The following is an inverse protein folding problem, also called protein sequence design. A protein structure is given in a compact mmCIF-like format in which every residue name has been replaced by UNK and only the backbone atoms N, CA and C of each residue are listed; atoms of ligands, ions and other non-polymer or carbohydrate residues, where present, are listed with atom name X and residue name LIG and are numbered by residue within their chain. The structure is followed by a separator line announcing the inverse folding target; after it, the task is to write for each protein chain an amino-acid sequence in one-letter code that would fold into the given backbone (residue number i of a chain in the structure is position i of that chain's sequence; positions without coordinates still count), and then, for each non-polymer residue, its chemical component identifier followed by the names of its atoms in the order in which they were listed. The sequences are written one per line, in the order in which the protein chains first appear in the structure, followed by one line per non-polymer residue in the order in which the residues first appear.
data_IF_598923305135
#
_entry.id   IF_598923305135
#
_cell.length_a   1.000
_cell.length_b   1.000
_cell.length_c   1.000
_cell.angle_alpha   90.00
_cell.angle_beta   90.00
_cell.angle_gamma   90.00
#
_symmetry.space_group_name_H-M   'P 1'
#
loop_
_entity.id
_entity.type
_entity.pdbx_description
1 polymer ?
2 non-polymer ?
3 water ?
#
# COMPACT_ATOMS: atom_id res chain seq x y z
N UNK A 18 18.75 15.39 -16.57
CA UNK A 18 18.19 14.85 -15.29
C UNK A 18 16.95 15.63 -14.89
N UNK A 19 15.84 14.94 -14.69
CA UNK A 19 14.63 15.58 -14.20
C UNK A 19 14.75 15.70 -12.67
N UNK A 20 14.51 16.90 -12.14
CA UNK A 20 14.58 17.10 -10.69
C UNK A 20 13.23 16.81 -10.05
N UNK A 21 13.19 15.86 -9.13
CA UNK A 21 11.96 15.34 -8.55
C UNK A 21 12.00 15.46 -7.02
N UNK A 22 10.94 16.00 -6.44
CA UNK A 22 10.79 16.07 -5.00
C UNK A 22 9.58 15.24 -4.60
N UNK A 23 9.77 14.36 -3.62
CA UNK A 23 8.69 13.57 -3.04
C UNK A 23 8.40 14.16 -1.66
N UNK A 24 7.15 14.56 -1.46
CA UNK A 24 6.67 15.08 -0.17
C UNK A 24 5.75 14.02 0.43
N UNK A 25 6.23 13.31 1.45
CA UNK A 25 5.51 12.18 2.02
C UNK A 25 4.72 12.58 3.24
N UNK A 26 3.54 12.00 3.37
CA UNK A 26 2.63 12.26 4.47
C UNK A 26 3.24 11.81 5.80
N UNK A 27 3.88 10.63 5.79
CA UNK A 27 4.47 10.04 6.98
C UNK A 27 5.94 9.73 6.83
N UNK A 28 6.40 8.70 7.55
CA UNK A 28 7.81 8.37 7.62
C UNK A 28 8.13 7.25 6.64
N UNK A 29 9.18 7.47 5.83
CA UNK A 29 9.57 6.50 4.80
C UNK A 29 10.25 5.24 5.36
N UNK A 30 10.57 5.23 6.66
CA UNK A 30 11.02 4.00 7.32
C UNK A 30 9.84 3.19 7.90
N UNK A 31 8.60 3.49 7.49
CA UNK A 31 7.41 2.74 7.95
C UNK A 31 7.30 1.31 7.40
N UNK A 32 8.15 0.97 6.41
CA UNK A 32 8.08 -0.33 5.74
C UNK A 32 6.74 -0.59 5.08
N UNK A 33 6.01 0.46 4.75
CA UNK A 33 4.66 0.35 4.22
C UNK A 33 4.37 1.54 3.29
N UNK A 34 3.23 2.21 3.44
CA UNK A 34 2.78 3.22 2.47
C UNK A 34 3.87 4.21 2.05
N UNK A 35 4.55 4.83 3.01
CA UNK A 35 5.53 5.85 2.65
C UNK A 35 6.80 5.26 2.08
N UNK A 36 7.19 4.10 2.60
CA UNK A 36 8.35 3.38 2.06
C UNK A 36 8.12 3.02 0.58
N UNK A 37 6.87 2.72 0.23
CA UNK A 37 6.56 2.35 -1.16
C UNK A 37 6.88 3.48 -2.15
N UNK A 38 6.60 4.71 -1.77
CA UNK A 38 6.98 5.86 -2.60
C UNK A 38 8.47 6.08 -2.63
N UNK A 39 9.12 5.96 -1.47
CA UNK A 39 10.58 6.09 -1.40
C UNK A 39 11.30 5.04 -2.27
N UNK A 40 10.80 3.81 -2.27
CA UNK A 40 11.42 2.73 -3.03
C UNK A 40 11.24 2.96 -4.54
N UNK A 41 10.05 3.39 -4.93
CA UNK A 41 9.79 3.76 -6.33
C UNK A 41 10.72 4.90 -6.74
N UNK A 42 10.88 5.89 -5.86
CA UNK A 42 11.73 7.02 -6.16
C UNK A 42 13.22 6.62 -6.30
N UNK A 43 13.67 5.70 -5.45
CA UNK A 43 15.02 5.15 -5.58
C UNK A 43 15.20 4.47 -6.93
N UNK A 44 14.26 3.62 -7.31
CA UNK A 44 14.34 2.93 -8.59
C UNK A 44 14.26 3.89 -9.78
N UNK A 45 13.61 5.04 -9.60
CA UNK A 45 13.47 6.05 -10.65
C UNK A 45 14.80 6.73 -11.01
N UNK A 46 15.78 6.69 -10.11
CA UNK A 46 17.10 7.25 -10.40
C UNK A 46 17.72 6.66 -11.67
N UNK A 47 17.42 5.39 -11.94
CA UNK A 47 17.90 4.73 -13.16
C UNK A 47 17.26 5.27 -14.44
N UNK A 48 16.13 5.95 -14.31
CA UNK A 48 15.47 6.58 -15.44
C UNK A 48 15.92 8.04 -15.61
N UNK A 49 16.94 8.45 -14.85
CA UNK A 49 17.53 9.78 -14.98
C UNK A 49 16.83 10.83 -14.12
N UNK A 50 16.40 10.43 -12.93
CA UNK A 50 15.79 11.36 -12.01
C UNK A 50 16.80 11.66 -10.91
N UNK A 51 16.91 12.94 -10.57
CA UNK A 51 17.58 13.39 -9.35
C UNK A 51 16.48 13.63 -8.34
N UNK A 52 16.50 12.91 -7.21
CA UNK A 52 15.39 12.85 -6.26
C UNK A 52 15.73 13.38 -4.87
N UNK A 53 14.86 14.23 -4.34
CA UNK A 53 14.87 14.66 -2.94
C UNK A 53 13.57 14.21 -2.30
N UNK A 54 13.66 13.76 -1.05
CA UNK A 54 12.48 13.27 -0.31
C UNK A 54 12.38 14.01 1.01
N UNK A 55 11.17 14.47 1.34
CA UNK A 55 10.89 15.05 2.64
C UNK A 55 9.73 14.30 3.26
N UNK A 56 9.82 14.02 4.55
CA UNK A 56 8.89 13.14 5.25
C UNK A 56 8.09 13.87 6.30
N UNK A 57 7.07 13.20 6.82
CA UNK A 57 6.31 13.67 7.98
C UNK A 57 5.53 14.95 7.74
N UNK A 58 5.02 15.13 6.52
CA UNK A 58 4.39 16.38 6.15
C UNK A 58 2.88 16.28 5.91
N UNK A 59 2.24 15.37 6.65
CA UNK A 59 0.78 15.23 6.65
C UNK A 59 0.05 16.54 7.00
N UNK A 60 0.67 17.38 7.83
CA UNK A 60 0.08 18.65 8.22
C UNK A 60 0.19 19.64 7.06
N UNK A 61 -0.95 20.06 6.47
CA UNK A 61 -0.90 20.91 5.27
C UNK A 61 -0.26 22.29 5.47
N UNK A 62 -0.25 22.79 6.71
CA UNK A 62 0.40 24.07 7.02
C UNK A 62 1.92 23.94 6.92
N UNK A 63 2.43 22.74 7.14
CA UNK A 63 3.85 22.46 6.98
C UNK A 63 4.16 22.10 5.52
N UNK A 64 3.31 21.28 4.92
CA UNK A 64 3.53 20.82 3.53
C UNK A 64 3.52 21.93 2.48
N UNK A 65 2.62 22.90 2.60
CA UNK A 65 2.47 23.90 1.55
C UNK A 65 3.75 24.73 1.31
N UNK A 66 4.38 25.26 2.36
CA UNK A 66 5.63 26.00 2.10
C UNK A 66 6.78 25.14 1.54
N UNK A 67 6.86 23.86 1.92
CA UNK A 67 7.90 22.96 1.43
C UNK A 67 7.67 22.71 -0.06
N UNK A 68 6.42 22.44 -0.43
CA UNK A 68 6.06 22.25 -1.83
C UNK A 68 6.40 23.53 -2.63
N UNK A 69 6.00 24.69 -2.10
CA UNK A 69 6.27 25.96 -2.77
C UNK A 69 7.77 26.16 -3.01
N UNK A 70 8.56 25.83 -2.00
CA UNK A 70 10.01 26.01 -2.06
C UNK A 70 10.64 25.15 -3.15
N UNK A 71 10.21 23.91 -3.30
CA UNK A 71 10.72 23.07 -4.37
C UNK A 71 10.35 23.63 -5.74
N UNK A 72 9.10 24.07 -5.89
CA UNK A 72 8.67 24.67 -7.15
C UNK A 72 9.43 25.95 -7.46
N UNK A 73 9.63 26.78 -6.45
CA UNK A 73 10.33 28.06 -6.63
C UNK A 73 11.79 27.85 -7.01
N UNK A 74 12.39 26.77 -6.51
CA UNK A 74 13.77 26.43 -6.82
C UNK A 74 13.96 25.76 -8.17
N UNK A 75 12.88 25.59 -8.93
CA UNK A 75 12.96 25.04 -10.28
C UNK A 75 13.00 23.52 -10.36
N UNK A 76 12.43 22.82 -9.39
CA UNK A 76 12.22 21.39 -9.53
C UNK A 76 11.20 21.16 -10.67
N UNK A 77 11.37 20.07 -11.40
CA UNK A 77 10.52 19.76 -12.56
C UNK A 77 9.21 19.11 -12.15
N UNK A 78 9.29 18.30 -11.11
CA UNK A 78 8.17 17.48 -10.66
C UNK A 78 8.13 17.44 -9.14
N UNK A 79 6.97 17.82 -8.60
CA UNK A 79 6.74 17.78 -7.16
C UNK A 79 5.58 16.82 -6.85
N UNK A 80 5.91 15.76 -6.13
CA UNK A 80 5.00 14.67 -5.86
C UNK A 80 4.55 14.68 -4.40
N UNK A 81 3.25 14.84 -4.17
CA UNK A 81 2.66 14.71 -2.85
C UNK A 81 2.15 13.32 -2.65
N UNK A 82 2.76 12.60 -1.72
CA UNK A 82 2.42 11.20 -1.48
C UNK A 82 1.49 11.06 -0.28
N UNK A 83 0.22 10.79 -0.56
CA UNK A 83 -0.79 10.63 0.50
C UNK A 83 -1.87 11.69 0.39
N UNK A 84 -3.11 11.29 0.67
CA UNK A 84 -4.26 12.19 0.53
C UNK A 84 -4.11 13.46 1.40
N UNK A 85 -3.44 13.36 2.54
CA UNK A 85 -3.26 14.51 3.44
C UNK A 85 -2.40 15.63 2.80
N UNK A 86 -1.59 15.28 1.81
CA UNK A 86 -0.74 16.23 1.11
C UNK A 86 -1.42 16.73 -0.18
N UNK A 87 -2.56 16.17 -0.54
CA UNK A 87 -3.17 16.46 -1.85
C UNK A 87 -3.62 17.91 -1.98
N UNK A 88 -4.28 18.43 -0.96
CA UNK A 88 -4.78 19.78 -1.04
C UNK A 88 -3.64 20.82 -1.19
N UNK A 89 -2.58 20.72 -0.37
CA UNK A 89 -1.42 21.62 -0.58
C UNK A 89 -0.84 21.53 -1.98
N UNK A 90 -0.70 20.32 -2.51
CA UNK A 90 -0.25 20.16 -3.89
C UNK A 90 -1.15 20.93 -4.85
N UNK A 91 -2.46 20.77 -4.73
CA UNK A 91 -3.37 21.41 -5.68
C UNK A 91 -3.32 22.94 -5.59
N UNK A 92 -3.14 23.47 -4.39
CA UNK A 92 -3.09 24.93 -4.20
C UNK A 92 -1.82 25.54 -4.80
N UNK A 93 -0.68 24.92 -4.52
CA UNK A 93 0.59 25.45 -5.01
C UNK A 93 0.70 25.28 -6.52
N UNK A 94 0.15 24.20 -7.06
CA UNK A 94 0.14 23.99 -8.51
C UNK A 94 -0.37 25.21 -9.28
N UNK A 95 -1.40 25.89 -8.74
CA UNK A 95 -1.96 27.08 -9.39
C UNK A 95 -0.96 28.23 -9.47
N UNK A 96 0.04 28.24 -8.59
CA UNK A 96 1.07 29.29 -8.56
C UNK A 96 2.19 29.08 -9.57
N UNK A 97 2.38 27.85 -10.03
CA UNK A 97 3.53 27.48 -10.87
C UNK A 97 3.03 26.66 -12.06
N UNK A 98 2.42 27.34 -13.05
CA UNK A 98 1.80 26.65 -14.20
C UNK A 98 2.76 25.78 -15.01
N UNK A 99 4.05 26.11 -15.02
CA UNK A 99 5.04 25.36 -15.78
C UNK A 99 5.76 24.28 -14.97
N UNK A 100 5.45 24.16 -13.68
CA UNK A 100 5.97 23.08 -12.84
C UNK A 100 4.92 21.97 -12.82
N UNK A 101 5.38 20.73 -12.70
CA UNK A 101 4.51 19.56 -12.77
C UNK A 101 4.33 18.96 -11.38
N UNK A 102 3.10 18.58 -11.05
CA UNK A 102 2.76 18.09 -9.72
C UNK A 102 1.97 16.78 -9.77
N UNK A 103 2.10 15.99 -8.71
CA UNK A 103 1.31 14.77 -8.53
C UNK A 103 0.65 14.78 -7.16
N UNK A 104 -0.59 14.31 -7.11
CA UNK A 104 -1.33 14.20 -5.87
C UNK A 104 -2.08 12.88 -5.83
N UNK A 105 -2.34 12.39 -4.63
CA UNK A 105 -3.08 11.14 -4.47
C UNK A 105 -4.35 11.40 -3.71
N UNK A 106 -5.35 10.55 -3.89
CA UNK A 106 -6.61 10.73 -3.16
C UNK A 106 -7.66 9.72 -3.55
N UNK A 107 -8.92 10.13 -3.43
CA UNK A 107 -10.03 9.26 -3.80
C UNK A 107 -10.46 9.55 -5.25
N UNK A 108 -11.47 8.86 -5.74
CA UNK A 108 -11.85 8.94 -7.15
C UNK A 108 -12.28 10.36 -7.53
N UNK A 109 -12.73 11.15 -6.56
CA UNK A 109 -13.16 12.52 -6.84
C UNK A 109 -12.01 13.48 -7.18
N UNK A 110 -10.77 13.09 -6.91
CA UNK A 110 -9.62 13.91 -7.27
C UNK A 110 -9.50 14.16 -8.79
N UNK A 111 -9.92 13.19 -9.59
CA UNK A 111 -9.83 13.31 -11.05
C UNK A 111 -10.48 14.62 -11.57
N UNK A 112 -11.62 14.97 -10.96
CA UNK A 112 -12.41 16.17 -11.24
C UNK A 112 -11.64 17.48 -11.01
N UNK A 113 -10.80 17.47 -9.98
CA UNK A 113 -10.27 18.68 -9.34
C UNK A 113 -8.83 19.00 -9.74
N UNK A 114 -8.32 18.35 -10.79
CA UNK A 114 -6.94 18.52 -11.22
C UNK A 114 -6.73 19.76 -12.06
N UNK A 115 -5.86 20.69 -11.61
CA UNK A 115 -5.41 21.73 -12.52
C UNK A 115 -4.66 21.13 -13.73
N UNK A 116 -4.45 21.92 -14.80
CA UNK A 116 -3.82 21.40 -16.01
C UNK A 116 -2.42 20.84 -15.82
N UNK A 117 -1.76 21.20 -14.72
CA UNK A 117 -0.40 20.75 -14.45
C UNK A 117 -0.28 19.73 -13.33
N UNK A 118 -1.37 19.06 -13.00
CA UNK A 118 -1.35 18.05 -11.95
C UNK A 118 -1.86 16.72 -12.48
N UNK A 119 -1.12 15.65 -12.21
CA UNK A 119 -1.59 14.27 -12.40
C UNK A 119 -2.04 13.72 -11.03
N UNK A 120 -3.09 12.92 -11.03
CA UNK A 120 -3.61 12.31 -9.82
C UNK A 120 -3.65 10.80 -9.86
N UNK A 121 -3.69 10.18 -8.69
CA UNK A 121 -3.89 8.73 -8.61
C UNK A 121 -4.64 8.30 -7.37
N UNK A 122 -5.14 7.08 -7.44
CA UNK A 122 -5.92 6.49 -6.37
C UNK A 122 -5.71 4.97 -6.35
N UNK A 123 -6.16 4.34 -5.26
CA UNK A 123 -6.23 2.90 -5.12
C UNK A 123 -7.34 2.57 -4.14
N UNK A 124 -7.75 1.30 -4.14
CA UNK A 124 -8.84 0.84 -3.30
C UNK A 124 -8.28 -0.04 -2.18
N UNK A 125 -8.51 0.37 -0.94
CA UNK A 125 -8.03 -0.38 0.24
C UNK A 125 -8.51 -1.83 0.22
N UNK A 126 -9.76 -2.02 -0.19
CA UNK A 126 -10.36 -3.34 -0.28
C UNK A 126 -9.54 -4.31 -1.13
N UNK A 127 -8.83 -3.80 -2.13
CA UNK A 127 -8.01 -4.64 -3.01
C UNK A 127 -6.73 -5.15 -2.37
N UNK A 128 -6.10 -4.33 -1.53
CA UNK A 128 -4.98 -4.82 -0.72
C UNK A 128 -5.47 -5.95 0.18
N UNK A 129 -6.63 -5.76 0.79
CA UNK A 129 -7.22 -6.80 1.63
C UNK A 129 -7.49 -8.07 0.83
N UNK A 130 -8.10 -7.90 -0.35
CA UNK A 130 -8.44 -9.04 -1.18
C UNK A 130 -7.21 -9.88 -1.54
N UNK A 131 -6.11 -9.24 -1.91
CA UNK A 131 -4.90 -9.96 -2.25
C UNK A 131 -4.31 -10.71 -1.04
N UNK A 132 -4.33 -10.08 0.13
CA UNK A 132 -3.87 -10.76 1.35
C UNK A 132 -4.68 -12.02 1.63
N UNK A 133 -6.00 -11.88 1.56
CA UNK A 133 -6.92 -12.98 1.81
C UNK A 133 -6.78 -14.09 0.77
N UNK A 134 -6.60 -13.70 -0.48
CA UNK A 134 -6.38 -14.66 -1.55
C UNK A 134 -5.08 -15.44 -1.36
N UNK A 135 -4.01 -14.76 -0.97
CA UNK A 135 -2.75 -15.44 -0.67
C UNK A 135 -2.94 -16.39 0.51
N UNK A 136 -3.66 -15.94 1.54
CA UNK A 136 -3.94 -16.78 2.70
C UNK A 136 -4.68 -18.05 2.31
N UNK A 137 -5.65 -17.93 1.41
CA UNK A 137 -6.43 -19.07 0.96
C UNK A 137 -5.71 -19.96 -0.02
N UNK A 138 -4.56 -19.53 -0.52
CA UNK A 138 -3.78 -20.31 -1.48
C UNK A 138 -2.71 -21.19 -0.83
N UNK A 139 -2.56 -21.12 0.50
CA UNK A 139 -1.46 -21.78 1.18
C UNK A 139 -1.78 -23.25 1.43
N UNK A 140 -0.77 -24.01 1.83
CA UNK A 140 -0.95 -25.46 2.06
C UNK A 140 -1.14 -25.72 3.55
N UNK A 141 -2.27 -26.33 3.91
CA UNK A 141 -2.53 -26.75 5.28
C UNK A 141 -2.95 -25.65 6.24
N UNK A 142 -3.43 -24.54 5.72
CA UNK A 142 -3.86 -23.42 6.56
C UNK A 142 -5.37 -23.36 6.52
N UNK A 143 -6.03 -23.85 7.56
CA UNK A 143 -7.49 -23.87 7.57
C UNK A 143 -8.10 -22.84 8.49
N UNK A 144 -7.27 -22.21 9.35
CA UNK A 144 -7.72 -21.20 10.30
C UNK A 144 -6.82 -19.95 10.16
N UNK A 145 -7.44 -18.81 9.89
CA UNK A 145 -6.73 -17.57 9.59
C UNK A 145 -7.20 -16.50 10.56
N UNK A 146 -6.24 -15.73 11.07
CA UNK A 146 -6.53 -14.64 12.00
C UNK A 146 -5.99 -13.35 11.44
N UNK A 147 -6.76 -12.27 11.61
CA UNK A 147 -6.33 -10.94 11.12
C UNK A 147 -6.44 -9.92 12.22
N UNK A 148 -5.45 -9.05 12.31
CA UNK A 148 -5.47 -7.96 13.27
C UNK A 148 -5.35 -6.63 12.58
N UNK A 149 -6.34 -5.77 12.84
CA UNK A 149 -6.32 -4.39 12.37
C UNK A 149 -6.32 -3.38 13.50
N UNK A 150 -6.29 -2.10 13.12
CA UNK A 150 -6.29 -0.99 14.07
C UNK A 150 -7.69 -0.51 14.45
N UNK A 151 -8.01 0.77 14.20
CA UNK A 151 -9.33 1.31 14.50
C UNK A 151 -10.36 0.90 13.46
N UNK A 152 -11.63 0.78 13.85
CA UNK A 152 -12.69 0.36 12.93
C UNK A 152 -13.23 1.52 12.11
N UNK A 153 -12.33 2.20 11.42
CA UNK A 153 -12.67 3.27 10.51
C UNK A 153 -13.11 2.64 9.21
N UNK A 154 -13.90 3.37 8.40
CA UNK A 154 -14.41 2.79 7.17
C UNK A 154 -13.37 2.11 6.26
N UNK A 155 -12.21 2.72 6.03
CA UNK A 155 -11.21 2.11 5.14
C UNK A 155 -10.61 0.84 5.74
N UNK A 156 -10.49 0.78 7.08
CA UNK A 156 -10.01 -0.42 7.74
C UNK A 156 -11.04 -1.56 7.61
N UNK A 157 -12.29 -1.26 7.90
CA UNK A 157 -13.38 -2.25 7.75
C UNK A 157 -13.48 -2.76 6.30
N UNK A 158 -13.26 -1.87 5.35
CA UNK A 158 -13.23 -2.25 3.93
C UNK A 158 -12.05 -3.20 3.62
N UNK A 159 -10.88 -2.89 4.17
CA UNK A 159 -9.71 -3.75 4.00
C UNK A 159 -10.02 -5.16 4.50
N UNK A 160 -10.61 -5.23 5.69
CA UNK A 160 -10.96 -6.51 6.30
C UNK A 160 -12.05 -7.28 5.58
N UNK A 161 -13.03 -6.55 5.05
CA UNK A 161 -14.06 -7.17 4.19
C UNK A 161 -13.38 -7.80 2.96
N UNK A 162 -12.39 -7.10 2.42
CA UNK A 162 -11.56 -7.63 1.33
C UNK A 162 -10.83 -8.91 1.66
N UNK A 163 -10.19 -8.95 2.83
CA UNK A 163 -9.46 -10.15 3.26
C UNK A 163 -10.39 -11.35 3.28
N UNK A 164 -11.55 -11.16 3.89
CA UNK A 164 -12.52 -12.23 4.05
C UNK A 164 -12.96 -12.74 2.67
N UNK A 165 -13.22 -11.82 1.76
CA UNK A 165 -13.65 -12.17 0.41
C UNK A 165 -12.56 -12.90 -0.38
N UNK A 166 -11.33 -12.42 -0.31
CA UNK A 166 -10.20 -13.07 -0.96
C UNK A 166 -9.97 -14.48 -0.44
N UNK A 167 -10.09 -14.63 0.88
CA UNK A 167 -9.92 -15.93 1.52
C UNK A 167 -11.03 -16.88 1.10
N UNK A 168 -12.27 -16.41 1.10
CA UNK A 168 -13.42 -17.22 0.69
C UNK A 168 -13.27 -17.69 -0.76
N UNK A 169 -12.73 -16.82 -1.62
CA UNK A 169 -12.54 -17.15 -3.03
C UNK A 169 -11.50 -18.25 -3.20
N UNK A 170 -10.35 -18.11 -2.54
CA UNK A 170 -9.27 -19.06 -2.71
C UNK A 170 -9.45 -20.34 -1.87
N UNK A 171 -10.13 -20.22 -0.74
CA UNK A 171 -10.34 -21.38 0.15
C UNK A 171 -11.63 -21.22 0.91
N UNK A 172 -12.75 -21.62 0.30
CA UNK A 172 -14.04 -21.43 0.96
C UNK A 172 -14.23 -22.25 2.23
N UNK A 173 -13.35 -23.24 2.45
CA UNK A 173 -13.40 -24.08 3.66
C UNK A 173 -12.67 -23.46 4.86
N UNK A 174 -11.79 -22.49 4.62
CA UNK A 174 -11.03 -21.88 5.73
C UNK A 174 -11.94 -21.08 6.66
N UNK A 175 -11.59 -21.07 7.95
CA UNK A 175 -12.31 -20.26 8.91
C UNK A 175 -11.47 -19.03 9.21
N UNK A 176 -12.13 -18.00 9.72
CA UNK A 176 -11.55 -16.67 9.81
C UNK A 176 -12.03 -15.96 11.07
N UNK A 177 -11.10 -15.33 11.77
CA UNK A 177 -11.43 -14.48 12.92
C UNK A 177 -10.56 -13.23 12.82
N UNK A 178 -11.08 -12.12 13.30
CA UNK A 178 -10.33 -10.88 13.29
C UNK A 178 -10.56 -10.10 14.58
N UNK A 179 -9.58 -9.26 14.90
CA UNK A 179 -9.62 -8.42 16.09
C UNK A 179 -9.10 -7.06 15.72
N UNK A 180 -9.73 -6.03 16.25
CA UNK A 180 -9.31 -4.65 16.07
C UNK A 180 -8.72 -4.08 17.36
N UNK A 181 -7.56 -3.44 17.28
CA UNK A 181 -6.94 -2.84 18.46
C UNK A 181 -7.57 -1.51 18.88
N UNK A 182 -8.26 -0.83 17.96
CA UNK A 182 -8.83 0.49 18.21
C UNK A 182 -7.88 1.65 17.96
N UNK A 183 -6.64 1.36 17.58
CA UNK A 183 -5.57 2.37 17.48
C UNK A 183 -4.72 2.16 16.25
N UNK A 184 -4.09 3.22 15.75
CA UNK A 184 -3.04 3.06 14.76
C UNK A 184 -1.69 2.82 15.46
N UNK A 185 -0.91 1.86 14.96
CA UNK A 185 0.50 1.70 15.34
C UNK A 185 0.67 1.44 16.85
N UNK A 186 -0.29 0.77 17.48
CA UNK A 186 -0.14 0.34 18.88
C UNK A 186 0.35 -1.10 18.85
N UNK A 187 1.66 -1.26 18.78
CA UNK A 187 2.26 -2.56 18.53
C UNK A 187 2.01 -3.51 19.69
N UNK A 188 1.92 -2.98 20.90
CA UNK A 188 1.71 -3.80 22.09
C UNK A 188 0.31 -4.41 22.10
N UNK A 189 -0.71 -3.61 21.78
CA UNK A 189 -2.07 -4.14 21.66
C UNK A 189 -2.18 -5.08 20.45
N UNK A 190 -1.47 -4.75 19.37
CA UNK A 190 -1.45 -5.60 18.18
C UNK A 190 -0.88 -6.98 18.51
N UNK A 191 0.26 -7.00 19.20
CA UNK A 191 0.82 -8.26 19.69
C UNK A 191 -0.16 -9.08 20.53
N UNK A 192 -0.79 -8.45 21.51
CA UNK A 192 -1.79 -9.11 22.37
C UNK A 192 -2.96 -9.69 21.58
N UNK A 193 -3.45 -8.92 20.62
CA UNK A 193 -4.57 -9.35 19.78
C UNK A 193 -4.15 -10.56 18.94
N UNK A 194 -2.96 -10.51 18.35
CA UNK A 194 -2.46 -11.62 17.54
C UNK A 194 -2.26 -12.91 18.36
N UNK A 195 -1.70 -12.77 19.57
CA UNK A 195 -1.55 -13.90 20.49
C UNK A 195 -2.92 -14.54 20.82
N UNK A 196 -3.94 -13.71 21.01
CA UNK A 196 -5.28 -14.21 21.30
C UNK A 196 -5.82 -15.08 20.15
N UNK A 197 -5.63 -14.62 18.92
CA UNK A 197 -6.05 -15.40 17.75
C UNK A 197 -5.23 -16.69 17.60
N UNK A 198 -3.94 -16.59 17.88
CA UNK A 198 -3.04 -17.74 17.88
C UNK A 198 -3.48 -18.80 18.89
N UNK A 199 -3.74 -18.36 20.12
CA UNK A 199 -4.22 -19.25 21.18
C UNK A 199 -5.52 -19.95 20.84
N UNK A 200 -6.39 -19.28 20.10
CA UNK A 200 -7.63 -19.88 19.62
C UNK A 200 -7.44 -20.81 18.43
N UNK A 201 -6.26 -20.83 17.82
CA UNK A 201 -5.96 -21.78 16.75
C UNK A 201 -5.57 -21.26 15.38
N UNK A 202 -5.40 -19.94 15.24
CA UNK A 202 -4.94 -19.36 13.97
C UNK A 202 -3.62 -20.00 13.52
N UNK A 203 -3.60 -20.39 12.24
CA UNK A 203 -2.43 -21.02 11.63
C UNK A 203 -1.67 -20.04 10.74
N UNK A 204 -2.20 -18.82 10.65
CA UNK A 204 -1.58 -17.75 9.89
C UNK A 204 -2.12 -16.44 10.45
N UNK A 205 -1.28 -15.42 10.50
CA UNK A 205 -1.69 -14.14 11.05
C UNK A 205 -1.52 -13.05 10.00
N UNK A 206 -2.60 -12.34 9.70
CA UNK A 206 -2.60 -11.28 8.71
C UNK A 206 -2.68 -9.91 9.39
N UNK A 207 -1.73 -9.04 9.06
CA UNK A 207 -1.69 -7.67 9.57
C UNK A 207 -2.27 -6.69 8.56
N UNK A 208 -3.18 -5.83 9.00
CA UNK A 208 -3.63 -4.71 8.17
C UNK A 208 -3.13 -3.35 8.65
N UNK A 209 -2.60 -3.31 9.88
CA UNK A 209 -1.94 -2.11 10.34
C UNK A 209 -0.42 -2.35 10.24
N UNK A 210 0.38 -1.92 11.21
CA UNK A 210 1.82 -2.01 11.07
C UNK A 210 2.30 -3.45 10.94
N UNK A 211 1.84 -4.30 11.86
CA UNK A 211 2.20 -5.71 11.84
C UNK A 211 3.38 -6.15 12.72
N UNK A 212 4.25 -5.24 13.16
CA UNK A 212 5.44 -5.65 13.94
C UNK A 212 5.11 -6.41 15.23
N UNK A 213 4.00 -6.05 15.87
CA UNK A 213 3.56 -6.70 17.10
C UNK A 213 2.99 -8.07 16.80
N UNK A 214 2.14 -8.13 15.78
CA UNK A 214 1.61 -9.39 15.29
C UNK A 214 2.76 -10.35 14.91
N UNK A 215 3.79 -9.79 14.29
CA UNK A 215 4.97 -10.53 13.87
C UNK A 215 5.70 -11.19 15.02
N UNK A 216 5.82 -10.46 16.13
CA UNK A 216 6.39 -11.02 17.36
C UNK A 216 5.58 -12.22 17.85
N UNK A 217 4.27 -12.06 17.88
CA UNK A 217 3.40 -13.13 18.34
C UNK A 217 3.53 -14.36 17.45
N UNK A 218 3.63 -14.12 16.14
CA UNK A 218 3.79 -15.18 15.16
C UNK A 218 5.10 -15.95 15.37
N UNK A 219 6.18 -15.24 15.60
CA UNK A 219 7.48 -15.87 15.87
C UNK A 219 7.38 -16.77 17.11
N UNK A 220 6.73 -16.28 18.16
CA UNK A 220 6.59 -17.05 19.40
C UNK A 220 5.82 -18.36 19.17
N UNK A 221 4.85 -18.32 18.26
CA UNK A 221 4.04 -19.49 17.94
C UNK A 221 4.37 -20.25 16.67
N UNK A 222 5.49 -19.90 16.03
CA UNK A 222 5.93 -20.55 14.80
C UNK A 222 4.87 -20.59 13.69
N UNK A 223 4.16 -19.49 13.49
CA UNK A 223 3.19 -19.40 12.37
C UNK A 223 3.65 -18.36 11.37
N UNK A 224 3.21 -18.49 10.10
CA UNK A 224 3.61 -17.48 9.14
C UNK A 224 2.74 -16.22 9.24
N UNK A 225 3.21 -15.12 8.67
CA UNK A 225 2.40 -13.91 8.56
C UNK A 225 2.26 -13.44 7.10
N UNK A 226 1.24 -12.59 6.91
CA UNK A 226 1.07 -11.80 5.68
C UNK A 226 0.86 -10.35 6.10
N UNK A 227 1.51 -9.40 5.42
CA UNK A 227 1.18 -7.98 5.57
C UNK A 227 2.02 -7.17 6.53
N UNK A 228 3.00 -7.82 7.16
CA UNK A 228 3.84 -7.16 8.16
C UNK A 228 4.80 -6.17 7.50
N UNK A 229 4.96 -5.02 8.14
CA UNK A 229 5.88 -3.98 7.72
C UNK A 229 7.24 -4.53 7.33
N UNK A 230 7.77 -3.98 6.23
CA UNK A 230 9.13 -4.28 5.78
C UNK A 230 10.20 -3.79 6.76
N UNK A 231 9.84 -2.91 7.69
CA UNK A 231 10.81 -2.37 8.67
C UNK A 231 11.02 -3.29 9.88
N UNK A 232 10.34 -4.42 9.92
CA UNK A 232 10.49 -5.37 11.01
C UNK A 232 11.88 -5.98 11.03
N UNK A 233 12.25 -6.56 12.17
CA UNK A 233 13.54 -7.23 12.32
C UNK A 233 13.64 -8.50 11.51
N UNK A 234 14.87 -8.99 11.33
CA UNK A 234 15.14 -10.18 10.53
C UNK A 234 14.34 -11.41 10.95
N UNK A 235 14.19 -11.65 12.25
CA UNK A 235 13.44 -12.82 12.72
C UNK A 235 11.97 -12.74 12.36
N UNK A 236 11.43 -11.52 12.34
CA UNK A 236 10.02 -11.31 12.01
C UNK A 236 9.85 -11.38 10.48
N UNK A 237 10.74 -10.69 9.75
CA UNK A 237 10.72 -10.75 8.28
C UNK A 237 10.80 -12.18 7.79
N UNK A 238 11.55 -13.02 8.51
CA UNK A 238 11.70 -14.41 8.13
C UNK A 238 10.40 -15.21 8.13
N UNK A 239 9.37 -14.77 8.85
CA UNK A 239 8.11 -15.49 8.85
C UNK A 239 7.01 -14.81 8.00
N UNK A 240 7.33 -13.66 7.41
CA UNK A 240 6.37 -12.97 6.54
C UNK A 240 6.47 -13.47 5.10
N UNK A 241 5.45 -14.19 4.68
CA UNK A 241 5.39 -14.79 3.35
C UNK A 241 5.46 -13.70 2.31
N UNK A 242 4.56 -12.73 2.45
CA UNK A 242 4.49 -11.64 1.52
C UNK A 242 3.60 -10.54 2.09
N UNK A 243 3.59 -9.40 1.40
CA UNK A 243 2.75 -8.26 1.74
C UNK A 243 2.24 -7.63 0.43
N UNK A 244 0.96 -7.29 0.38
CA UNK A 244 0.41 -6.53 -0.77
C UNK A 244 0.85 -5.08 -0.66
N UNK A 245 1.39 -4.54 -1.75
CA UNK A 245 1.91 -3.19 -1.75
C UNK A 245 1.59 -2.47 -3.03
N UNK A 246 1.79 -1.15 -3.02
CA UNK A 246 1.65 -0.33 -4.20
C UNK A 246 2.99 -0.30 -4.92
N UNK A 247 2.95 -0.47 -6.23
CA UNK A 247 4.11 -0.23 -7.07
C UNK A 247 3.91 1.08 -7.80
N UNK A 248 4.56 2.13 -7.31
CA UNK A 248 4.42 3.45 -7.90
C UNK A 248 5.38 3.72 -9.04
N UNK A 249 6.31 2.79 -9.29
CA UNK A 249 7.36 3.05 -10.28
C UNK A 249 6.79 3.30 -11.69
N UNK A 250 5.86 2.45 -12.17
CA UNK A 250 5.30 2.75 -13.52
C UNK A 250 4.67 4.14 -13.62
N UNK A 251 3.94 4.53 -12.58
CA UNK A 251 3.35 5.86 -12.53
C UNK A 251 4.41 6.96 -12.59
N UNK A 252 5.45 6.84 -11.76
CA UNK A 252 6.54 7.80 -11.76
C UNK A 252 7.30 7.85 -13.09
N UNK A 253 7.54 6.69 -13.68
CA UNK A 253 8.18 6.62 -15.01
C UNK A 253 7.36 7.36 -16.05
N UNK A 254 6.04 7.18 -15.98
CA UNK A 254 5.12 7.86 -16.89
C UNK A 254 5.19 9.38 -16.71
N UNK A 255 5.30 9.83 -15.46
CA UNK A 255 5.51 11.26 -15.19
C UNK A 255 6.75 11.83 -15.90
N UNK A 256 7.86 11.10 -15.84
CA UNK A 256 9.08 11.57 -16.52
C UNK A 256 8.91 11.61 -18.03
N UNK A 257 8.27 10.58 -18.58
CA UNK A 257 7.99 10.56 -20.03
C UNK A 257 7.07 11.70 -20.47
N UNK A 258 6.06 11.97 -19.66
CA UNK A 258 5.15 13.07 -19.93
C UNK A 258 5.88 14.40 -19.95
N UNK A 259 6.75 14.61 -18.97
CA UNK A 259 7.51 15.85 -18.89
C UNK A 259 8.44 15.98 -20.10
N UNK A 260 9.09 14.88 -20.46
CA UNK A 260 10.01 14.89 -21.60
C UNK A 260 9.30 15.15 -22.93
N UNK A 261 8.06 14.69 -23.07
CA UNK A 261 7.29 14.88 -24.31
C UNK A 261 6.44 16.14 -24.32
N UNK A 262 6.33 16.82 -23.17
CA UNK A 262 5.44 17.96 -23.05
C UNK A 262 3.98 17.61 -22.92
N UNK A 263 3.66 16.41 -22.43
CA UNK A 263 2.27 15.96 -22.32
C UNK A 263 1.73 15.84 -20.89
N UNK A 264 2.47 16.34 -19.92
CA UNK A 264 2.09 16.19 -18.52
C UNK A 264 0.80 16.94 -18.17
N UNK A 265 -0.04 16.32 -17.36
CA UNK A 265 -1.18 17.01 -16.76
C UNK A 265 -2.50 16.30 -16.95
N UNK A 266 -3.31 16.30 -15.89
CA UNK A 266 -4.67 15.77 -15.88
C UNK A 266 -4.80 14.27 -16.14
N UNK A 267 -3.70 13.52 -16.05
CA UNK A 267 -3.76 12.08 -16.02
C UNK A 267 -4.35 11.65 -14.69
N UNK A 268 -5.24 10.65 -14.73
CA UNK A 268 -5.73 10.07 -13.50
C UNK A 268 -5.57 8.56 -13.52
N UNK A 269 -4.68 8.07 -12.66
CA UNK A 269 -4.29 6.68 -12.64
C UNK A 269 -4.90 5.91 -11.47
N UNK A 270 -5.44 4.73 -11.76
CA UNK A 270 -5.89 3.83 -10.72
C UNK A 270 -4.81 2.75 -10.56
N UNK A 271 -4.30 2.59 -9.36
CA UNK A 271 -3.36 1.51 -9.07
C UNK A 271 -4.17 0.36 -8.52
N UNK A 272 -4.17 -0.77 -9.23
CA UNK A 272 -5.06 -1.88 -8.89
C UNK A 272 -4.42 -3.24 -9.17
N UNK A 273 -5.09 -4.31 -8.73
CA UNK A 273 -4.57 -5.66 -8.95
C UNK A 273 -4.51 -5.97 -10.44
N UNK A 274 -5.56 -5.59 -11.15
CA UNK A 274 -5.68 -5.83 -12.58
C UNK A 274 -4.57 -5.24 -13.43
N UNK A 275 -4.04 -4.08 -13.06
CA UNK A 275 -2.95 -3.43 -13.82
C UNK A 275 -1.57 -3.48 -13.15
N UNK A 276 -1.42 -4.30 -12.11
CA UNK A 276 -0.14 -4.45 -11.37
C UNK A 276 0.32 -3.16 -10.66
N UNK A 277 -0.65 -2.29 -10.35
CA UNK A 277 -0.41 -1.14 -9.48
C UNK A 277 -0.33 -1.61 -8.04
N UNK A 278 -1.04 -2.70 -7.75
CA UNK A 278 -0.94 -3.44 -6.49
C UNK A 278 -0.30 -4.79 -6.79
N UNK A 279 0.79 -5.10 -6.10
CA UNK A 279 1.55 -6.34 -6.31
C UNK A 279 2.01 -6.91 -4.97
N UNK A 280 2.58 -8.11 -5.01
CA UNK A 280 3.22 -8.70 -3.84
C UNK A 280 4.67 -8.30 -3.73
N UNK A 281 5.16 -8.17 -2.50
CA UNK A 281 6.59 -8.15 -2.26
C UNK A 281 7.15 -9.54 -2.60
N UNK A 282 8.44 -9.62 -2.91
CA UNK A 282 9.06 -10.93 -3.19
C UNK A 282 8.68 -11.96 -2.12
N UNK A 283 8.18 -13.11 -2.57
CA UNK A 283 7.65 -14.13 -1.67
C UNK A 283 8.74 -14.89 -0.90
N UNK A 284 8.51 -15.15 0.38
CA UNK A 284 9.42 -15.92 1.22
C UNK A 284 8.74 -17.23 1.55
N UNK A 285 9.45 -18.35 1.37
CA UNK A 285 8.90 -19.63 1.74
C UNK A 285 9.04 -19.76 3.27
N UNK A 286 7.93 -20.06 3.93
CA UNK A 286 7.89 -20.13 5.38
C UNK A 286 7.25 -21.45 5.74
N UNK A 287 7.92 -22.22 6.58
CA UNK A 287 7.51 -23.59 6.84
C UNK A 287 7.42 -24.30 5.51
N UNK A 288 6.36 -25.08 5.33
CA UNK A 288 6.07 -25.68 4.04
C UNK A 288 4.64 -25.33 3.60
N UNK A 289 4.18 -24.14 4.00
CA UNK A 289 2.82 -23.71 3.65
C UNK A 289 2.76 -22.98 2.30
N UNK A 290 3.89 -22.54 1.76
CA UNK A 290 3.89 -21.72 0.54
C UNK A 290 4.01 -22.57 -0.73
N UNK A 291 2.95 -22.62 -1.56
CA UNK A 291 3.08 -23.39 -2.80
C UNK A 291 4.11 -22.80 -3.76
N UNK A 292 4.79 -23.67 -4.51
CA UNK A 292 5.82 -23.23 -5.45
C UNK A 292 5.25 -22.29 -6.50
N UNK A 293 3.96 -22.42 -6.78
CA UNK A 293 3.31 -21.62 -7.83
C UNK A 293 2.49 -20.45 -7.27
N UNK A 294 2.82 -19.96 -6.08
CA UNK A 294 1.99 -18.90 -5.49
C UNK A 294 1.91 -17.67 -6.38
N UNK A 295 3.05 -17.22 -6.88
CA UNK A 295 3.13 -16.04 -7.74
C UNK A 295 2.32 -16.22 -9.01
N UNK A 296 2.38 -17.42 -9.59
CA UNK A 296 1.59 -17.73 -10.80
C UNK A 296 0.11 -17.62 -10.51
N UNK A 297 -0.32 -18.08 -9.33
CA UNK A 297 -1.72 -17.98 -8.96
C UNK A 297 -2.19 -16.53 -8.81
N UNK A 298 -1.33 -15.69 -8.25
CA UNK A 298 -1.65 -14.26 -8.08
C UNK A 298 -1.65 -13.54 -9.44
N UNK A 299 -0.68 -13.89 -10.28
CA UNK A 299 -0.63 -13.39 -11.65
C UNK A 299 -1.92 -13.73 -12.41
N UNK A 300 -2.43 -14.95 -12.26
CA UNK A 300 -3.65 -15.36 -12.94
C UNK A 300 -4.85 -14.59 -12.40
N UNK A 301 -4.90 -14.39 -11.08
CA UNK A 301 -5.94 -13.57 -10.47
C UNK A 301 -5.95 -12.16 -11.06
N UNK A 302 -4.78 -11.56 -11.19
CA UNK A 302 -4.65 -10.23 -11.76
C UNK A 302 -5.22 -10.19 -13.18
N UNK A 303 -4.93 -11.24 -13.94
CA UNK A 303 -5.39 -11.35 -15.35
C UNK A 303 -6.92 -11.45 -15.42
N UNK A 304 -7.51 -12.24 -14.52
CA UNK A 304 -8.97 -12.32 -14.43
C UNK A 304 -9.61 -10.97 -14.09
N UNK A 305 -8.95 -10.20 -13.23
CA UNK A 305 -9.45 -8.86 -12.90
C UNK A 305 -9.26 -7.92 -14.09
N UNK A 306 -8.13 -8.02 -14.76
CA UNK A 306 -7.87 -7.16 -15.94
C UNK A 306 -8.93 -7.36 -17.04
N UNK A 307 -9.39 -8.60 -17.22
CA UNK A 307 -10.34 -8.93 -18.29
C UNK A 307 -11.79 -8.62 -17.92
N UNK A 308 -12.06 -8.63 -16.61
CA UNK A 308 -13.42 -8.44 -16.12
C UNK A 308 -14.12 -9.76 -15.90
N UNK A 309 -13.42 -10.88 -16.14
CA UNK A 309 -13.90 -12.22 -15.76
C UNK A 309 -14.27 -12.23 -14.27
N UNK A 310 -13.40 -11.65 -13.46
CA UNK A 310 -13.70 -11.42 -12.05
C UNK A 310 -13.94 -9.94 -11.83
N UNK A 311 -15.05 -9.60 -11.20
CA UNK A 311 -15.32 -8.22 -10.79
C UNK A 311 -15.52 -8.22 -9.27
N UNK A 312 -14.92 -7.26 -8.59
CA UNK A 312 -14.97 -7.21 -7.13
C UNK A 312 -16.02 -6.22 -6.68
N UNK A 313 -16.74 -6.52 -5.59
CA UNK A 313 -17.67 -5.52 -5.05
C UNK A 313 -16.96 -4.31 -4.44
N UNK A 314 -17.73 -3.27 -4.14
CA UNK A 314 -17.25 -2.17 -3.35
C UNK A 314 -17.20 -2.71 -1.92
N UNK A 315 -16.03 -2.71 -1.32
CA UNK A 315 -15.89 -3.27 0.01
C UNK A 315 -16.24 -2.28 1.13
N UNK A 316 -16.61 -1.05 0.79
CA UNK A 316 -17.09 -0.09 1.80
C UNK A 316 -18.58 -0.24 2.07
N UNK A 317 -18.97 0.08 3.31
CA UNK A 317 -20.38 0.23 3.66
C UNK A 317 -20.80 1.62 3.18
X LIG B 1 -2.00 1.51 2.57
X LIG C 1 -3.69 8.18 -0.65
X LIG D 1 5.97 28.35 -13.27
X LIG E 1 -12.34 0.61 17.12
X LIG F 1 -8.76 -4.58 -10.72
X LIG G 1 -12.66 -0.86 -1.70
X LIG H 1 1.91 28.99 3.19
X LIG I 1 3.47 0.30 20.93
X LIG J 1 17.56 19.91 -2.13
X LIG K 1 -12.35 6.14 5.77
X LIG L 1 4.35 19.14 -19.96
X LIG M 1 11.32 0.66 5.42
X LIG N 1 -14.39 -12.33 13.62
X LIG O 1 12.78 15.02 5.94
X LIG P 1 -12.45 -6.61 17.83
X LIG Q 1 -2.06 10.66 3.77
X LIG R 1 10.67 -5.40 14.77
X LIG S 1 0.92 8.27 6.01
X LIG T 1 3.12 -12.94 21.98
X LIG U 1 19.51 11.47 -6.64
X LIG V 1 -16.85 -12.90 2.03
X LIG W 1 18.34 17.12 -6.52
#
# INVERSE_FOLDING_TARGET
SNADDSGSATAAGGGERAVKVAIIASGQTNDGAFNAWAAEAAERLKADGADVQIRQGLADPTQAEPVIRQFAARGFDLVVGHGIDVSEPILRVATEFPDVHFSASGDATLAERLPPNVDGWTYDFGQLGYLDGFVAGSLRGVEKVGAVGGPQLPFVLATHKGIRAGLKAANPRASYEETYTGRFYDLQKEQEAARGLLDKGAQLLVATDDGRGLGQAAVAGDVPTIGVSAAAGADIKAVNITTAKLDLLPTYQSYLEQIRAGTFGRRFDVLALGNRGIVLTPITAVGDVVPDDLQARVDALSERLASGELRLPNFFE
BR BR
BR BR
BR BR
BR BR
BR BR
BR BR
BR BR
BR BR
BR BR
BR BR
BR BR
BR BR
BR BR
BR BR
BR BR
BR BR
BR BR
BR BR
BR BR
BR BR
BR BR
BR BR
#
